data_IF_641041942612
#
_entry.id   IF_641041942612
#
_cell.length_a   1.000
_cell.length_b   1.000
_cell.length_c   1.000
_cell.angle_alpha   90.00
_cell.angle_beta   90.00
_cell.angle_gamma   90.00
#
_symmetry.space_group_name_H-M   'P 1'
#
loop_
_entity.id
_entity.type
_entity.pdbx_description
1 polymer ?
#
# COMPACT_ATOMS: atom_id res chain seq x y z
N UNK A 1 -18.21 -40.10 27.20
CA UNK A 1 -18.68 -38.83 26.28
C UNK A 1 -17.00 -38.58 26.43
N UNK A 2 -16.22 -38.31 24.92
CA UNK A 2 -15.14 -37.71 24.88
C UNK A 2 -15.33 -36.51 25.05
N UNK A 3 -14.43 -35.55 25.97
CA UNK A 3 -14.05 -34.57 25.87
C UNK A 3 -13.42 -34.09 24.71
N UNK A 4 -14.07 -33.09 24.53
CA UNK A 4 -14.45 -32.55 22.98
C UNK A 4 -13.44 -31.02 23.64
N UNK A 5 -13.89 -30.50 24.67
CA UNK A 5 -13.63 -29.05 24.97
C UNK A 5 -12.22 -28.73 25.00
N UNK A 6 -11.63 -30.22 25.36
CA UNK A 6 -10.08 -29.51 25.36
C UNK A 6 -9.06 -30.17 24.56
N UNK A 7 -9.62 -30.46 23.26
CA UNK A 7 -8.34 -30.53 21.86
C UNK A 7 -8.10 -29.19 21.41
N UNK A 8 -6.66 -29.08 21.64
CA UNK A 8 -6.07 -27.84 20.76
C UNK A 8 -5.07 -28.02 19.82
N UNK A 9 -4.87 -27.43 18.77
CA UNK A 9 -3.37 -27.59 17.76
C UNK A 9 -2.54 -27.24 18.64
N UNK A 10 -1.80 -27.98 19.03
CA UNK A 10 0.06 -27.65 19.52
C UNK A 10 0.72 -28.04 18.48
N UNK A 11 1.43 -25.91 18.57
CA UNK A 11 2.72 -25.75 18.07
C UNK A 11 4.00 -26.14 18.01
N UNK A 12 4.26 -26.98 19.08
CA UNK A 12 5.44 -27.90 19.14
C UNK A 12 5.55 -29.30 18.44
N UNK A 13 4.12 -29.54 18.61
CA UNK A 13 3.89 -31.18 17.77
C UNK A 13 3.48 -30.59 16.22
N UNK A 14 2.65 -29.82 15.78
CA UNK A 14 2.12 -29.30 14.80
C UNK A 14 1.05 -30.90 14.52
N UNK A 15 0.19 -31.00 15.77
CA UNK A 15 -0.85 -31.69 15.47
C UNK A 15 -2.49 -31.19 16.63
N UNK A 16 -3.32 -31.77 16.26
CA UNK A 16 -4.15 -31.66 17.34
C UNK A 16 -3.94 -32.41 18.59
N UNK A 17 -4.13 -31.95 19.94
CA UNK A 17 -3.35 -32.53 20.96
C UNK A 17 -4.54 -32.41 22.18
N UNK A 18 -4.71 -33.20 22.72
CA UNK A 18 -5.88 -33.19 24.37
C UNK A 18 -4.40 -32.46 25.21
N UNK A 19 -4.80 -31.11 25.51
CA UNK A 19 -4.36 -30.58 26.44
C UNK A 19 -5.14 -30.19 28.33
N UNK A 20 -4.24 -30.37 28.96
CA UNK A 20 -4.81 -30.39 30.26
C UNK A 20 -4.03 -29.58 31.06
N UNK A 21 -4.82 -28.86 32.50
CA UNK A 21 -4.48 -27.82 33.28
C UNK A 21 -3.00 -28.37 34.16
N UNK A 22 -3.64 -29.70 34.17
CA UNK A 22 -2.81 -30.18 35.72
C UNK A 22 -2.83 -31.90 35.44
N UNK A 23 -1.31 -32.66 35.45
CA UNK A 23 -0.72 -33.68 35.25
C UNK A 23 -1.42 -34.62 35.96
N UNK A 24 -2.43 -34.24 36.94
CA UNK A 24 -3.36 -35.39 37.49
C UNK A 24 -4.54 -35.24 36.65
N UNK A 25 -4.98 -34.35 35.96
CA UNK A 25 -6.10 -34.62 34.97
C UNK A 25 -5.78 -35.00 33.67
N UNK A 26 -4.40 -35.08 33.36
CA UNK A 26 -3.74 -35.40 32.07
C UNK A 26 -3.29 -37.24 32.86
N UNK A 27 -3.63 -37.68 33.80
CA UNK A 27 -3.22 -39.19 34.28
C UNK A 27 -4.22 -39.90 34.85
N UNK A 28 -5.26 -39.22 35.52
CA UNK A 28 -6.90 -39.30 35.16
C UNK A 28 -7.40 -39.75 33.78
N UNK A 29 -6.97 -38.94 32.73
CA UNK A 29 -7.79 -39.16 31.28
C UNK A 29 -7.16 -40.93 30.83
N UNK A 30 -5.93 -40.45 30.63
CA UNK A 30 -4.94 -41.77 30.96
C UNK A 30 -5.90 -43.40 31.45
N UNK A 31 -5.80 -43.07 32.45
CA UNK A 31 -6.26 -43.76 33.75
C UNK A 31 -7.84 -44.61 33.31
N UNK A 32 -8.62 -43.45 32.69
CA UNK A 32 -10.01 -43.65 32.65
C UNK A 32 -10.61 -44.26 30.87
N UNK A 33 -9.79 -43.56 30.30
CA UNK A 33 -10.41 -43.56 28.74
C UNK A 33 -9.31 -44.40 28.03
N UNK A 34 -8.04 -45.04 28.47
CA UNK A 34 -6.82 -45.83 27.75
C UNK A 34 -7.17 -46.92 27.33
N UNK A 35 -8.00 -47.59 28.12
CA UNK A 35 -8.74 -49.16 27.58
C UNK A 35 -9.30 -48.86 26.42
N UNK A 36 -10.67 -47.84 26.48
CA UNK A 36 -11.77 -47.86 25.84
C UNK A 36 -10.90 -47.48 23.96
N UNK A 37 -10.11 -46.67 24.20
CA UNK A 37 -8.96 -45.63 23.62
C UNK A 37 -7.95 -46.83 22.46
N UNK A 38 -7.20 -47.47 23.26
CA UNK A 38 -6.82 -48.94 22.67
C UNK A 38 -7.73 -49.72 22.01
N UNK A 39 -8.74 -50.02 22.42
CA UNK A 39 -9.78 -51.17 21.69
C UNK A 39 -9.85 -50.38 20.10
N UNK A 40 -10.57 -48.98 20.90
CA UNK A 40 -10.94 -48.00 19.56
C UNK A 40 -9.79 -48.17 18.28
N UNK A 41 -8.98 -47.18 18.99
CA UNK A 41 -7.45 -46.89 18.26
C UNK A 41 -6.48 -47.43 17.61
N UNK A 42 -6.21 -48.69 18.06
CA UNK A 42 -4.90 -49.10 18.53
C UNK A 42 -3.87 -49.14 18.74
N UNK A 43 -4.36 -47.97 19.81
CA UNK A 43 -3.26 -46.64 20.45
C UNK A 43 -3.68 -45.78 21.28
N UNK A 44 -3.07 -46.49 22.16
CA UNK A 44 -3.91 -45.61 23.92
C UNK A 44 -2.79 -44.31 24.07
N UNK A 45 -2.84 -43.06 25.04
CA UNK A 45 -2.01 -42.94 25.49
C UNK A 45 -1.32 -43.37 27.10
N UNK A 46 0.14 -43.45 26.57
CA UNK A 46 0.56 -44.28 27.85
C UNK A 46 1.15 -43.60 28.95
N UNK A 47 1.25 -42.22 28.84
CA UNK A 47 1.94 -41.36 30.07
C UNK A 47 1.58 -39.79 29.57
N UNK A 48 2.01 -38.94 30.59
CA UNK A 48 1.55 -37.46 30.23
C UNK A 48 2.96 -36.59 30.02
N UNK A 49 2.78 -35.45 29.45
CA UNK A 49 3.99 -34.71 29.79
C UNK A 49 3.74 -32.92 29.19
N UNK A 50 4.29 -32.29 30.15
CA UNK A 50 4.15 -30.79 30.19
C UNK A 50 4.76 -30.40 28.75
N UNK A 51 4.15 -29.28 28.46
CA UNK A 51 3.95 -28.74 26.85
C UNK A 51 4.43 -27.54 27.23
N UNK A 52 5.54 -26.47 27.36
CA UNK A 52 6.05 -25.59 27.36
C UNK A 52 5.44 -24.27 26.72
N UNK A 53 5.24 -24.76 25.28
CA UNK A 53 4.48 -23.94 24.28
C UNK A 53 2.99 -23.93 24.45
N UNK A 54 2.33 -25.10 24.98
CA UNK A 54 1.00 -24.63 25.28
C UNK A 54 0.62 -24.58 26.66
N UNK A 55 1.87 -24.10 27.72
CA UNK A 55 1.61 -23.61 29.16
C UNK A 55 0.67 -25.15 30.06
N UNK A 56 0.63 -26.61 29.72
CA UNK A 56 0.33 -27.31 30.57
C UNK A 56 0.07 -28.54 29.92
N UNK A 57 -0.30 -30.00 30.29
CA UNK A 57 -0.25 -31.48 29.95
C UNK A 57 -0.67 -32.10 28.89
N UNK A 58 0.03 -32.46 27.85
CA UNK A 58 -0.96 -33.32 26.80
C UNK A 58 -0.22 -34.43 27.37
N UNK A 59 -1.41 -35.71 26.75
CA UNK A 59 -0.90 -37.13 26.75
C UNK A 59 0.06 -37.22 25.27
N UNK A 60 0.20 -38.68 25.30
CA UNK A 60 1.27 -39.25 24.46
C UNK A 60 1.73 -40.76 24.34
N UNK A 61 1.08 -41.78 23.67
CA UNK A 61 1.50 -42.55 23.51
C UNK A 61 2.76 -43.43 23.07
N UNK A 62 3.99 -42.23 23.05
CA UNK A 62 5.22 -42.82 23.26
C UNK A 62 5.83 -43.05 24.80
N UNK A 63 6.36 -44.17 25.33
CA UNK A 63 6.79 -44.16 26.07
C UNK A 63 7.68 -43.61 26.72
N UNK A 64 8.81 -43.61 25.72
CA UNK A 64 9.98 -42.87 26.33
C UNK A 64 10.02 -41.78 26.72
N UNK A 65 10.48 -41.12 27.57
CA UNK A 65 11.03 -39.65 28.70
C UNK A 65 11.98 -38.92 27.88
N UNK A 66 12.92 -40.30 27.46
CA UNK A 66 14.53 -39.32 27.12
C UNK A 66 13.36 -38.23 25.51
N UNK A 67 12.70 -39.32 24.68
CA UNK A 67 12.59 -38.33 23.61
C UNK A 67 11.68 -37.24 23.83
N UNK A 68 10.98 -37.10 24.84
CA UNK A 68 9.85 -36.24 25.03
C UNK A 68 10.69 -35.21 25.62
N UNK A 69 11.40 -35.61 26.66
CA UNK A 69 12.38 -34.52 26.94
C UNK A 69 13.66 -33.40 26.49
N UNK A 70 14.31 -34.26 25.13
CA UNK A 70 14.72 -33.96 23.92
C UNK A 70 13.58 -32.90 23.31
N UNK A 71 12.56 -33.47 22.82
CA UNK A 71 11.69 -32.37 22.43
C UNK A 71 11.16 -30.99 22.90
N UNK A 72 11.02 -31.53 24.32
CA UNK A 72 10.85 -30.39 25.11
C UNK A 72 11.56 -29.27 25.64
N UNK A 73 13.55 -30.24 24.95
CA UNK A 73 14.07 -28.88 25.51
C UNK A 73 14.53 -28.31 24.27
N UNK A 74 14.50 -28.70 22.94
CA UNK A 74 14.69 -28.00 22.04
C UNK A 74 13.38 -26.70 21.61
N UNK A 75 11.71 -27.07 21.87
CA UNK A 75 10.93 -26.32 22.22
C UNK A 75 10.82 -25.14 22.75
N UNK A 76 11.77 -25.61 24.05
CA UNK A 76 12.49 -24.45 25.14
C UNK A 76 13.66 -23.53 24.68
N UNK A 77 14.46 -23.88 24.03
CA UNK A 77 15.15 -22.84 22.90
C UNK A 77 14.89 -22.30 22.74
N UNK A 78 13.80 -22.97 21.90
CA UNK A 78 12.75 -21.80 20.55
C UNK A 78 12.01 -20.75 21.58
N UNK A 79 11.42 -21.71 22.71
CA UNK A 79 11.14 -20.45 23.07
C UNK A 79 11.90 -19.10 23.96
N UNK A 80 12.89 -20.02 24.02
CA UNK A 80 13.95 -18.86 25.11
C UNK A 80 14.93 -18.25 23.92
N UNK A 81 14.77 -18.99 22.23
CA UNK A 81 15.10 -17.53 21.49
C UNK A 81 14.16 -16.25 21.20
N UNK A 82 12.88 -17.29 21.38
CA UNK A 82 11.75 -16.15 20.88
C UNK A 82 11.37 -15.16 22.09
N UNK A 83 11.87 -15.42 23.66
CA UNK A 83 11.93 -14.56 24.38
C UNK A 83 12.41 -14.06 25.31
N UNK A 84 14.28 -14.37 24.11
CA UNK A 84 15.42 -13.59 24.09
C UNK A 84 15.05 -12.31 23.45
N UNK A 85 14.95 -12.80 22.24
CA UNK A 85 14.26 -11.59 21.18
C UNK A 85 12.87 -11.16 21.53
N UNK A 86 12.46 -11.26 22.63
CA UNK A 86 11.28 -10.56 23.59
C UNK A 86 11.76 -9.77 24.66
N UNK A 87 12.74 -10.77 25.18
CA UNK A 87 13.14 -9.72 26.49
C UNK A 87 14.29 -8.52 25.88
N UNK A 88 14.91 -8.58 24.40
CA UNK A 88 15.98 -7.60 24.36
C UNK A 88 14.83 -6.15 23.71
N UNK A 89 13.22 -6.32 24.49
CA UNK A 89 12.47 -5.18 24.46
C UNK A 89 12.50 -4.67 26.39
N UNK A 90 12.63 -5.68 26.94
CA UNK A 90 12.53 -5.40 28.03
C UNK A 90 13.78 -5.80 29.63
N UNK A 91 15.32 -5.74 29.17
CA UNK A 91 16.29 -5.62 29.92
C UNK A 91 17.62 -6.73 29.84
N UNK A 92 18.67 -6.06 28.52
CA UNK A 92 19.83 -5.73 29.48
C UNK A 92 20.27 -5.09 28.16
N UNK A 93 20.75 -4.15 28.59
CA UNK A 93 21.34 -2.75 27.26
C UNK A 93 23.28 -3.36 27.34
N UNK A 94 22.93 -4.33 26.34
CA UNK A 94 23.90 -4.24 24.83
C UNK A 94 23.44 -3.37 24.10
N UNK A 95 24.12 -1.85 24.91
CA UNK A 95 23.90 -1.09 24.29
C UNK A 95 24.35 -0.70 22.29
N UNK A 96 25.27 -1.38 22.21
CA UNK A 96 25.66 -1.59 20.84
C UNK A 96 24.67 -2.46 19.94
N UNK A 97 24.40 -3.62 20.32
CA UNK A 97 22.98 -4.38 19.72
C UNK A 97 22.03 -3.97 19.38
N UNK A 98 21.24 -3.44 20.22
CA UNK A 98 19.90 -2.82 20.55
C UNK A 98 19.76 -1.84 19.30
N UNK A 99 21.34 -0.58 18.89
CA UNK A 99 21.16 0.37 18.52
C UNK A 99 21.37 0.07 16.85
N UNK A 100 21.88 -1.38 16.54
CA UNK A 100 21.96 -2.35 15.06
C UNK A 100 20.75 -2.41 15.08
N UNK A 101 19.83 -3.09 15.42
CA UNK A 101 18.43 -3.78 15.20
C UNK A 101 17.97 -2.63 15.23
N UNK A 102 17.83 -2.01 15.61
CA UNK A 102 16.86 -0.44 15.87
C UNK A 102 16.98 0.58 14.74
N UNK A 103 18.25 0.32 14.30
CA UNK A 103 18.75 0.90 13.36
C UNK A 103 18.40 0.48 12.13
N UNK A 104 19.04 -0.90 11.85
CA UNK A 104 18.56 -1.88 10.77
C UNK A 104 16.64 -2.24 10.26
N UNK A 105 16.56 -1.69 11.41
CA UNK A 105 14.70 -1.62 11.39
C UNK A 105 14.26 -0.34 10.84
N UNK A 106 14.82 0.88 11.52
CA UNK A 106 14.79 2.25 10.70
C UNK A 106 14.64 1.91 9.22
N UNK A 107 15.69 1.47 8.81
CA UNK A 107 16.76 1.55 7.06
C UNK A 107 15.49 0.48 6.67
N UNK A 108 15.05 -0.42 7.21
CA UNK A 108 13.79 -1.17 6.41
C UNK A 108 12.64 -0.06 6.36
N UNK A 109 12.42 0.12 7.34
CA UNK A 109 11.49 1.04 7.04
C UNK A 109 10.94 2.53 6.16
N UNK A 110 12.26 3.51 6.55
CA UNK A 110 12.46 4.48 4.99
C UNK A 110 12.92 3.61 4.01
N UNK A 111 13.31 2.48 3.69
CA UNK A 111 13.55 1.86 2.17
C UNK A 111 11.90 1.10 1.98
N UNK A 112 11.29 0.80 2.81
CA UNK A 112 9.75 0.41 2.41
C UNK A 112 8.80 1.51 1.84
N UNK A 113 9.02 3.02 3.09
CA UNK A 113 8.33 3.90 2.32
C UNK A 113 9.32 4.48 1.08
N UNK A 114 10.05 4.25 0.78
CA UNK A 114 10.51 4.72 0.03
C UNK A 114 10.20 3.99 -1.79
N UNK A 115 9.84 2.46 -1.41
CA UNK A 115 9.83 1.69 -2.43
C UNK A 115 8.29 2.25 -2.70
N UNK A 116 6.97 1.96 -1.57
CA UNK A 116 6.10 3.05 -2.32
C UNK A 116 5.97 3.87 -3.12
N UNK A 117 6.44 5.13 -2.60
CA UNK A 117 6.77 6.56 -3.25
C UNK A 117 7.08 6.49 -4.52
N UNK A 118 8.56 5.37 -4.90
CA UNK A 118 8.79 5.17 -5.82
C UNK A 118 8.24 3.99 -6.98
N UNK A 119 7.01 2.84 -6.95
CA UNK A 119 6.26 2.62 -7.79
C UNK A 119 5.13 3.50 -7.96
N UNK A 120 5.01 4.43 -7.25
CA UNK A 120 3.74 5.01 -7.56
C UNK A 120 4.38 6.42 -8.75
N UNK A 121 5.59 6.89 -7.99
CA UNK A 121 6.50 7.46 -9.66
C UNK A 121 6.37 6.51 -10.78
N UNK A 122 6.53 5.13 -10.81
CA UNK A 122 6.99 4.70 -11.98
C UNK A 122 5.66 4.50 -12.83
N UNK A 123 4.49 3.96 -12.05
CA UNK A 123 3.57 4.26 -12.46
C UNK A 123 3.10 5.87 -13.52
N UNK A 124 3.31 6.47 -12.29
CA UNK A 124 3.47 8.16 -13.62
C UNK A 124 4.15 8.12 -14.90
N UNK A 125 5.45 7.91 -14.66
CA UNK A 125 6.47 7.98 -15.81
C UNK A 125 5.80 6.88 -17.15
N UNK A 126 5.25 5.59 -16.45
CA UNK A 126 4.98 4.86 -17.51
C UNK A 126 3.62 5.68 -18.88
N UNK A 127 2.80 6.26 -17.42
CA UNK A 127 1.53 7.28 -17.93
C UNK A 127 2.25 7.97 -18.79
N UNK A 128 3.14 8.97 -18.55
CA UNK A 128 4.04 9.82 -19.38
C UNK A 128 4.94 9.21 -20.41
N UNK A 129 4.80 7.90 -20.60
CA UNK A 129 5.91 7.57 -21.63
C UNK A 129 7.38 7.50 -21.75
N UNK A 130 7.63 8.04 -19.99
CA UNK A 130 8.90 7.91 -19.91
C UNK A 130 9.66 6.26 -19.17
N UNK A 131 9.63 5.91 -20.86
CA UNK A 131 10.00 4.74 -20.73
C UNK A 131 11.19 4.14 -19.66
N UNK A 132 12.49 4.51 -19.99
CA UNK A 132 13.76 4.82 -19.82
C UNK A 132 13.89 5.02 -18.35
N UNK A 133 13.40 6.42 -17.91
CA UNK A 133 13.53 6.72 -16.34
C UNK A 133 12.54 5.71 -15.47
N UNK A 134 11.75 5.46 -16.05
CA UNK A 134 10.32 3.85 -15.53
C UNK A 134 11.46 2.59 -15.06
N UNK A 135 12.08 2.38 -16.13
CA UNK A 135 13.00 1.46 -16.18
C UNK A 135 13.87 1.72 -15.23
N UNK A 136 14.79 2.40 -14.86
CA UNK A 136 15.98 2.80 -14.35
C UNK A 136 15.49 2.81 -13.02
N UNK A 137 14.25 3.32 -12.41
CA UNK A 137 13.74 3.47 -11.49
C UNK A 137 13.11 2.17 -10.31
N UNK A 138 12.83 1.37 -11.85
CA UNK A 138 12.50 -0.13 -11.42
C UNK A 138 13.70 -0.92 -10.85
N UNK A 139 14.72 -0.57 -11.47
CA UNK A 139 16.61 -1.35 -10.99
C UNK A 139 16.72 -0.72 -9.82
N UNK A 140 16.31 0.60 -9.32
CA UNK A 140 16.97 0.93 -8.16
C UNK A 140 16.09 0.15 -7.30
N UNK A 141 14.47 -0.11 -7.31
CA UNK A 141 13.16 -0.45 -6.74
C UNK A 141 13.74 -2.44 -6.38
N UNK A 142 14.51 -3.09 -7.45
CA UNK A 142 14.94 -4.05 -7.61
C UNK A 142 15.92 -4.16 -6.29
N UNK A 143 17.30 -3.58 -6.63
CA UNK A 143 17.85 -3.77 -5.46
C UNK A 143 17.69 -2.84 -3.94
N UNK A 144 16.43 -1.89 -3.98
CA UNK A 144 16.44 -1.81 -2.57
C UNK A 144 15.14 -3.29 -2.51
N UNK A 145 14.57 -3.91 -2.93
CA UNK A 145 13.87 -5.00 -2.16
C UNK A 145 15.02 -6.15 -2.02
N UNK A 146 15.76 -5.97 -2.79
CA UNK A 146 17.21 -7.39 -2.36
C UNK A 146 17.80 -6.61 -1.30
N UNK A 147 18.03 -5.63 -0.89
CA UNK A 147 18.64 -4.66 0.40
C UNK A 147 17.81 -5.12 1.82
N UNK A 148 16.48 -4.52 1.42
CA UNK A 148 15.51 -5.58 2.37
C UNK A 148 15.41 -7.28 2.85
N UNK A 149 15.34 -7.51 1.69
CA UNK A 149 15.26 -9.35 1.73
C UNK A 149 17.02 -9.61 2.74
N UNK A 150 17.77 -9.07 2.50
CA UNK A 150 19.47 -9.33 3.18
C UNK A 150 19.11 -8.91 4.55
N UNK A 151 18.59 -8.28 5.37
CA UNK A 151 18.63 -7.85 6.56
C UNK A 151 17.49 -8.99 7.63
N UNK A 152 17.19 -9.95 6.71
CA UNK A 152 16.64 -11.35 7.39
C UNK A 152 14.91 -11.06 8.65
N UNK A 153 15.08 -9.39 8.85
CA UNK A 153 13.73 -9.06 10.08
C UNK A 153 12.64 -9.46 9.92
N UNK A 154 12.17 -9.62 8.66
CA UNK A 154 10.72 -9.61 8.11
C UNK A 154 10.22 -11.17 7.87
N UNK A 155 9.19 -11.69 8.56
CA UNK A 155 7.88 -12.80 8.35
C UNK A 155 7.51 -12.51 6.55
N UNK A 156 7.63 -13.55 5.62
CA UNK A 156 8.14 -13.06 4.32
C UNK A 156 6.63 -12.22 3.61
N UNK A 157 5.41 -12.26 4.39
CA UNK A 157 4.43 -12.39 3.67
C UNK A 157 4.15 -10.89 3.33
N UNK A 158 4.33 -10.08 3.67
CA UNK A 158 4.51 -7.94 2.93
C UNK A 158 6.02 -8.09 1.78
N UNK A 159 6.72 -8.49 2.20
CA UNK A 159 8.16 -8.45 1.20
C UNK A 159 7.75 -9.01 0.12
N UNK A 160 7.54 -10.39 -0.07
CA UNK A 160 6.85 -11.22 -0.96
C UNK A 160 5.59 -10.83 -1.89
N UNK A 161 4.90 -9.98 -1.69
CA UNK A 161 3.53 -9.31 -2.20
C UNK A 161 4.24 -7.64 -2.69
N UNK A 162 5.14 -7.20 -2.00
CA UNK A 162 6.25 -6.06 -2.34
C UNK A 162 7.28 -6.32 -3.95
N UNK A 163 7.73 -7.43 -3.90
CA UNK A 163 8.36 -8.08 -4.28
C UNK A 163 7.61 -8.41 -5.60
N UNK A 164 6.51 -8.90 -5.71
CA UNK A 164 5.04 -9.70 -6.85
C UNK A 164 4.69 -7.94 -7.58
N UNK A 165 4.71 -6.69 -6.17
CA UNK A 165 4.24 -5.71 -7.30
C UNK A 165 5.12 -4.85 -7.95
N UNK A 166 6.87 -5.28 -7.78
CA UNK A 166 7.99 -4.98 -8.60
C UNK A 166 7.61 -5.93 -9.95
N UNK A 167 7.63 -6.67 -9.86
CA UNK A 167 7.73 -7.96 -11.03
C UNK A 167 6.90 -7.92 -11.64
N UNK A 168 5.06 -7.35 -11.48
CA UNK A 168 4.25 -7.16 -12.61
C UNK A 168 4.56 -5.87 -13.33
N UNK A 169 5.31 -4.68 -12.22
CA UNK A 169 6.02 -3.27 -13.00
C UNK A 169 6.51 -3.76 -14.36
N UNK A 170 7.89 -4.84 -13.98
CA UNK A 170 8.96 -4.72 -14.76
C UNK A 170 8.19 -5.65 -16.13
N UNK A 171 7.27 -6.93 -15.92
CA UNK A 171 6.14 -7.43 -16.67
C UNK A 171 6.01 -6.08 -17.88
N UNK A 172 4.96 -5.36 -16.91
CA UNK A 172 4.35 -4.27 -17.36
C UNK A 172 5.31 -3.09 -18.77
N UNK A 173 6.36 -2.68 -18.23
CA UNK A 173 7.59 -2.13 -18.79
C UNK A 173 7.61 -2.90 -20.52
N UNK A 174 7.96 -4.05 -19.84
CA UNK A 174 8.54 -5.09 -21.10
C UNK A 174 7.27 -4.86 -22.27
N UNK A 175 6.46 -5.13 -21.67
CA UNK A 175 4.87 -5.16 -22.49
C UNK A 175 4.73 -3.49 -23.27
N UNK A 176 5.01 -2.75 -22.48
CA UNK A 176 4.92 -1.50 -22.96
C UNK A 176 6.02 -0.92 -24.08
N UNK A 177 7.06 -1.56 -23.68
CA UNK A 177 8.44 -1.36 -24.70
C UNK A 177 8.04 -2.11 -25.86
N UNK A 178 7.49 -3.39 -26.12
CA UNK A 178 7.57 -3.96 -27.03
C UNK A 178 6.31 -3.36 -28.18
N UNK A 179 5.10 -2.93 -27.22
CA UNK A 179 4.32 -2.09 -28.56
C UNK A 179 4.43 -0.87 -28.88
N UNK A 180 5.04 -0.19 -27.92
CA UNK A 180 5.90 1.58 -28.60
C UNK A 180 6.89 0.71 -29.56
N UNK A 181 7.65 -0.49 -29.80
CA UNK A 181 8.80 -0.49 -30.65
C UNK A 181 8.21 -1.02 -32.54
N UNK A 182 6.35 -1.33 -31.96
CA UNK A 182 5.90 -1.41 -33.63
C UNK A 182 5.65 0.45 -34.35
N UNK A 183 5.49 0.04 -35.18
CA UNK A 183 4.94 0.59 -36.23
C UNK A 183 3.26 1.70 -35.92
N UNK A 184 3.44 3.02 -36.50
CA UNK A 184 2.21 3.46 -35.73
C UNK A 184 0.66 3.17 -36.20
N UNK A 185 0.46 2.49 -37.58
CA UNK A 185 -0.53 1.08 -37.88
C UNK A 185 -0.51 0.50 -36.89
N UNK A 186 0.53 -1.03 -36.41
CA UNK A 186 0.15 -1.52 -35.62
C UNK A 186 -0.29 -1.01 -34.57
N UNK A 187 0.32 -0.40 -33.81
CA UNK A 187 -0.36 0.07 -32.74
C UNK A 187 -1.56 0.53 -32.94
N UNK A 188 -2.31 1.42 -33.81
CA UNK A 188 -3.78 1.80 -33.98
C UNK A 188 -4.54 0.83 -33.64
N UNK A 189 -3.88 -0.61 -34.57
CA UNK A 189 -4.80 -2.28 -34.75
C UNK A 189 -4.50 -2.48 -33.39
N UNK A 190 -3.40 -2.37 -32.19
CA UNK A 190 -3.57 -2.97 -31.23
C UNK A 190 -4.42 -2.05 -30.52
N UNK A 191 -4.51 -1.19 -30.51
CA UNK A 191 -5.99 -0.27 -29.64
C UNK A 191 -7.34 -0.80 -30.20
N UNK A 192 -7.95 -1.15 -31.26
CA UNK A 192 -8.94 -1.60 -31.81
C UNK A 192 -9.00 -2.84 -31.13
N UNK A 193 -8.64 -3.69 -30.57
CA UNK A 193 -8.62 -5.60 -30.53
C UNK A 193 -9.72 -4.87 -29.20
N UNK A 194 -11.01 -6.08 -29.18
CA UNK A 194 -11.88 -5.99 -28.14
C UNK A 194 -11.41 -6.59 -27.05
N UNK A 195 -10.82 -7.18 -27.00
CA UNK A 195 -10.90 -8.43 -25.82
C UNK A 195 -9.00 -9.46 -25.52
N UNK A 196 -8.46 -8.84 -24.46
CA UNK A 196 -7.18 -9.24 -24.27
C UNK A 196 -7.19 -9.45 -22.95
N UNK A 197 -7.62 -9.37 -21.57
CA UNK A 197 -7.61 -9.34 -20.48
C UNK A 197 -7.44 -7.83 -19.56
N UNK A 198 -7.26 -7.88 -18.25
CA UNK A 198 -7.54 -6.88 -17.49
C UNK A 198 -5.87 -6.06 -18.05
N UNK A 199 -4.73 -7.20 -18.19
CA UNK A 199 -3.01 -6.26 -18.11
C UNK A 199 -3.28 -5.13 -19.60
N UNK A 200 -4.13 -6.39 -20.54
CA UNK A 200 -4.25 -5.25 -21.67
C UNK A 200 -4.90 -3.99 -21.93
N UNK A 201 -5.72 -4.12 -21.27
CA UNK A 201 -6.96 -2.56 -21.00
C UNK A 201 -5.53 -1.84 -20.12
N UNK A 202 -5.02 -1.94 -19.15
CA UNK A 202 -3.67 -1.02 -18.65
C UNK A 202 -3.10 -0.66 -19.71
N UNK A 203 -2.97 -1.35 -20.49
CA UNK A 203 -2.03 -1.18 -21.58
C UNK A 203 -2.52 -0.20 -22.69
N UNK A 204 -3.11 -0.31 -23.45
CA UNK A 204 -4.21 0.41 -24.07
C UNK A 204 -4.64 1.46 -23.81
N UNK A 205 -4.64 1.67 -22.24
CA UNK A 205 -4.54 3.20 -21.18
C UNK A 205 -3.43 3.82 -21.68
N UNK A 206 -2.65 3.23 -21.47
CA UNK A 206 -1.19 3.50 -21.31
C UNK A 206 -0.41 3.74 -22.74
N UNK A 207 -1.22 3.12 -23.91
CA UNK A 207 -0.77 3.40 -25.10
C UNK A 207 -1.65 4.68 -25.63
N UNK A 208 -3.23 4.75 -25.32
CA UNK A 208 -3.72 5.98 -25.90
C UNK A 208 -3.16 6.92 -25.33
N UNK A 209 -3.23 7.22 -23.56
CA UNK A 209 -2.91 8.38 -23.42
C UNK A 209 -1.50 8.78 -23.63
N UNK A 210 -0.12 8.39 -23.73
CA UNK A 210 1.00 8.61 -24.22
C UNK A 210 0.76 9.29 -26.02
N UNK A 211 -0.27 8.63 -26.89
CA UNK A 211 -0.05 9.06 -28.03
C UNK A 211 -0.98 10.28 -28.13
N UNK A 212 -1.81 10.58 -27.22
CA UNK A 212 -2.41 11.59 -26.78
C UNK A 212 -1.99 13.11 -26.39
N UNK A 213 -0.94 12.86 -25.51
CA UNK A 213 0.09 13.34 -25.04
C UNK A 213 1.42 14.20 -25.92
N UNK A 214 1.87 12.94 -26.63
CA UNK A 214 2.79 13.01 -27.70
C UNK A 214 2.22 14.14 -28.82
N UNK A 215 1.41 13.70 -28.98
CA UNK A 215 0.51 14.77 -29.76
C UNK A 215 0.02 16.30 -29.86
N UNK A 216 -0.06 16.22 -28.24
CA UNK A 216 -0.23 17.39 -27.57
C UNK A 216 0.83 18.36 -27.72
N UNK A 217 1.62 17.36 -27.19
CA UNK A 217 3.31 18.27 -26.89
C UNK A 217 4.03 18.67 -28.58
N UNK A 218 3.84 18.12 -29.80
CA UNK A 218 3.65 18.40 -30.98
C UNK A 218 3.27 19.35 -31.11
N UNK A 219 2.30 19.65 -31.03
CA UNK A 219 0.65 20.94 -31.20
C UNK A 219 1.29 22.17 -31.06
N UNK A 220 1.82 21.86 -28.98
CA UNK A 220 2.05 22.93 -28.42
C UNK A 220 3.56 23.54 -28.68
N UNK A 221 4.62 22.80 -29.42
CA UNK A 221 5.61 22.97 -30.11
C UNK A 221 5.38 24.04 -31.38
N UNK A 222 5.33 24.02 -31.73
CA UNK A 222 4.58 24.43 -33.43
C UNK A 222 4.17 25.44 -33.46
N UNK A 223 3.34 25.47 -31.86
CA UNK A 223 2.41 26.58 -31.87
C UNK A 223 3.56 27.86 -31.48
N UNK A 224 4.65 27.39 -30.24
CA UNK A 224 5.66 28.69 -30.03
C UNK A 224 6.71 28.83 -30.85
N UNK A 225 6.81 27.97 -31.71
CA UNK A 225 7.54 28.28 -33.26
C UNK A 225 6.91 29.44 -33.99
N UNK A 226 5.52 29.06 -33.88
CA UNK A 226 4.70 30.22 -34.75
C UNK A 226 4.20 30.93 -34.27
N UNK A 227 4.55 31.23 -32.80
CA UNK A 227 4.24 32.97 -31.78
C UNK A 227 5.68 33.24 -31.92
N UNK A 228 6.59 32.31 -31.79
CA UNK A 228 8.07 33.25 -32.10
C UNK A 228 7.96 33.97 -33.31
N UNK A 229 7.52 33.89 -34.43
CA UNK A 229 7.82 34.28 -35.73
C UNK A 229 6.07 35.24 -35.94
N UNK A 230 5.85 35.57 -34.63
CA UNK A 230 4.30 36.22 -35.21
C UNK A 230 3.05 35.78 -35.56
N UNK A 231 3.67 34.27 -36.28
CA UNK A 231 2.47 33.44 -36.88
C UNK A 231 1.45 33.17 -35.98
N UNK A 232 0.05 33.70 -36.26
CA UNK A 232 -1.23 33.54 -35.09
C UNK A 232 -2.51 32.54 -35.94
N UNK A 233 -1.66 32.83 -37.36
CA UNK A 233 -2.73 31.56 -38.30
C UNK A 233 -2.83 29.88 -37.91
N UNK A 234 -3.39 29.59 -37.69
CA UNK A 234 -3.97 27.77 -37.12
C UNK A 234 -3.80 27.80 -35.44
N UNK A 235 -3.09 28.52 -35.01
CA UNK A 235 -2.98 28.64 -33.22
C UNK A 235 -4.18 27.81 -32.45
N UNK A 236 -5.32 29.01 -33.15
CA UNK A 236 -6.51 28.55 -32.43
C UNK A 236 -6.99 27.57 -32.49
N UNK A 237 -6.87 26.24 -33.32
CA UNK A 237 -7.27 25.34 -34.15
C UNK A 237 -6.64 24.33 -33.08
N UNK A 238 -5.45 24.45 -32.95
CA UNK A 238 -4.32 23.67 -32.59
C UNK A 238 -4.55 23.84 -31.16
N UNK A 239 -5.05 24.88 -30.35
CA UNK A 239 -5.13 25.00 -29.04
C UNK A 239 -6.25 24.02 -28.80
N UNK A 240 -7.54 24.31 -29.50
CA UNK A 240 -9.02 23.50 -29.48
C UNK A 240 -8.68 21.87 -30.01
N UNK A 241 -7.68 21.37 -30.54
CA UNK A 241 -7.23 20.24 -30.78
C UNK A 241 -6.61 19.87 -29.28
N UNK A 242 -6.06 20.37 -28.45
CA UNK A 242 -5.24 19.83 -27.70
C UNK A 242 -5.96 19.65 -26.27
N UNK A 243 -7.06 20.87 -26.60
CA UNK A 243 -8.39 20.12 -25.43
C UNK A 243 -9.25 19.49 -25.78
N UNK A 244 -9.68 18.78 -27.20
CA UNK A 244 -10.23 17.47 -27.49
C UNK A 244 -9.08 16.11 -26.77
N UNK A 245 -7.86 16.32 -26.90
CA UNK A 245 -6.84 15.52 -26.66
C UNK A 245 -6.75 15.21 -25.10
N UNK A 246 -7.05 16.35 -24.43
CA UNK A 246 -6.64 16.31 -23.35
C UNK A 246 -8.05 15.52 -22.52
N UNK A 247 -9.32 15.95 -23.13
CA UNK A 247 -10.53 15.05 -22.86
C UNK A 247 -10.36 13.56 -22.83
N UNK A 248 -9.76 12.98 -24.04
CA UNK A 248 -9.21 11.84 -23.98
C UNK A 248 -8.47 10.86 -23.28
N UNK A 249 -7.77 11.47 -22.22
CA UNK A 249 -6.84 11.17 -21.31
C UNK A 249 -7.82 10.50 -19.66
N UNK A 250 -7.20 9.35 -19.40
CA UNK A 250 -7.80 8.46 -18.28
C UNK A 250 -6.77 8.05 -17.44
N UNK A 251 -7.26 7.45 -16.37
CA UNK A 251 -6.60 6.71 -15.01
C UNK A 251 -5.68 7.88 -14.37
N UNK A 252 -5.02 7.53 -13.85
CA UNK A 252 -4.97 8.19 -12.21
C UNK A 252 -3.47 9.18 -12.69
N UNK A 253 -2.82 9.63 -13.84
CA UNK A 253 -1.95 10.45 -13.91
C UNK A 253 -2.65 11.82 -14.83
N UNK A 254 -3.99 11.16 -15.22
CA UNK A 254 -4.92 12.47 -15.93
C UNK A 254 -4.68 13.90 -15.22
N UNK A 255 -5.01 14.00 -14.03
CA UNK A 255 -5.24 15.51 -13.37
C UNK A 255 -3.91 16.03 -13.05
N UNK A 256 -2.65 15.31 -13.11
CA UNK A 256 -1.39 15.86 -13.07
C UNK A 256 -0.94 16.09 -14.58
N UNK A 257 -1.45 15.24 -15.35
CA UNK A 257 -1.04 15.86 -16.94
C UNK A 257 -2.07 17.11 -17.31
N UNK A 258 -3.18 17.07 -17.07
CA UNK A 258 -4.41 18.15 -17.30
C UNK A 258 -3.60 19.70 -16.49
N UNK A 259 -3.09 19.51 -15.36
CA UNK A 259 -2.25 20.33 -15.24
C UNK A 259 -1.09 21.08 -15.95
N UNK A 260 -0.10 19.95 -16.21
CA UNK A 260 1.06 20.34 -16.93
C UNK A 260 0.49 21.22 -18.05
N UNK A 261 -0.37 20.32 -18.71
CA UNK A 261 -0.84 20.97 -20.16
C UNK A 261 -1.43 22.52 -20.27
N UNK A 262 -2.56 22.07 -19.01
CA UNK A 262 -3.25 23.70 -19.00
C UNK A 262 -2.24 25.22 -18.87
N UNK A 263 -0.86 24.93 -18.01
CA UNK A 263 0.01 25.78 -17.76
C UNK A 263 0.19 26.35 -18.99
N UNK A 264 0.82 25.67 -19.94
CA UNK A 264 1.37 25.71 -21.04
C UNK A 264 0.29 26.32 -22.15
N UNK A 265 -0.94 26.00 -22.22
CA UNK A 265 -2.06 26.33 -23.10
C UNK A 265 -2.65 27.87 -22.46
N UNK A 266 -2.60 27.97 -21.45
CA UNK A 266 -2.71 29.26 -20.98
C UNK A 266 -1.22 30.18 -21.03
N UNK A 267 -0.36 29.58 -21.17
CA UNK A 267 0.58 30.56 -21.55
C UNK A 267 0.56 31.25 -23.52
N UNK A 268 0.45 29.82 -24.44
CA UNK A 268 0.06 30.25 -25.38
C UNK A 268 -1.22 30.90 -25.87
N UNK A 269 -2.04 30.94 -24.94
CA UNK A 269 -3.56 31.65 -25.05
C UNK A 269 -3.26 33.31 -24.83
N UNK A 270 -2.26 33.48 -23.80
CA UNK A 270 -1.73 34.98 -23.04
C UNK A 270 -0.99 35.12 -24.46
N UNK A 271 -0.01 34.64 -24.98
CA UNK A 271 1.07 35.38 -26.00
C UNK A 271 0.03 35.46 -27.17
N UNK A 272 -0.93 34.60 -27.95
CA UNK A 272 -1.87 34.74 -28.44
C UNK A 272 -2.62 36.30 -28.63
N UNK A 273 -2.92 36.53 -27.24
CA UNK A 273 -3.84 37.74 -27.31
C UNK A 273 -3.17 39.37 -27.40
N UNK A 274 -1.78 39.20 -26.99
CA UNK A 274 -0.84 39.93 -27.16
C UNK A 274 -0.31 40.39 -28.30
N UNK A 275 -0.58 39.06 -29.48
CA UNK A 275 -0.12 39.52 -30.60
C UNK A 275 -1.41 39.61 -31.65
N UNK A 276 -2.37 39.76 -31.32
CA UNK A 276 -3.97 40.18 -31.03
C UNK A 276 -4.74 41.11 -30.94
N UNK A 277 -4.24 42.18 -30.27
CA UNK A 277 -5.18 43.29 -29.29
C UNK A 277 -6.22 43.78 -29.98
N UNK A 278 -6.62 43.79 -31.51
CA UNK A 278 -7.51 44.03 -31.65
C UNK A 278 -8.18 43.38 -32.56
N UNK A 279 -8.97 42.49 -31.84
CA UNK A 279 -10.79 41.88 -32.67
C UNK A 279 -11.67 42.21 -31.37
N UNK A 280 -12.56 43.44 -32.23
CA UNK A 280 -13.68 44.04 -31.04
C UNK A 280 -14.66 42.88 -31.18
N UNK A 281 -14.90 42.60 -29.60
CA UNK A 281 -16.23 41.84 -29.43
C UNK A 281 -17.18 42.58 -28.53
N UNK A 282 -18.15 42.51 -29.07
CA UNK A 282 -19.98 43.67 -28.75
C UNK A 282 -19.50 43.89 -27.11
N UNK A 283 -19.82 45.18 -26.68
CA UNK A 283 -20.20 45.37 -25.06
C UNK A 283 -21.57 44.67 -24.75
N UNK A 284 -21.17 44.19 -23.78
CA UNK A 284 -22.26 43.97 -22.55
C UNK A 284 -21.84 44.58 -21.51
N UNK A 285 -22.52 45.70 -20.81
CA UNK A 285 -22.40 46.41 -19.70
C UNK A 285 -21.90 45.85 -18.43
N UNK A 286 -20.85 46.82 -18.34
CA UNK A 286 -20.72 46.15 -16.27
C UNK A 286 -21.66 46.82 -15.73
N UNK A 287 -22.41 46.51 -14.56
CA UNK A 287 -22.81 46.67 -13.32
C UNK A 287 -22.31 46.83 -12.48
N UNK A 288 -21.70 47.80 -11.42
CA UNK A 288 -21.15 48.46 -10.06
C UNK A 288 -20.23 47.58 -9.99
N UNK A 289 -19.39 47.94 -9.35
CA UNK A 289 -17.83 47.52 -8.10
C UNK A 289 -18.84 47.99 -6.88
N UNK A 290 -18.25 47.02 -5.97
CA UNK A 290 -18.78 47.01 -4.46
C UNK A 290 -17.83 47.04 -3.65
N UNK A 291 -16.78 47.01 -3.50
CA UNK A 291 -16.40 47.01 -1.62
C UNK A 291 -14.63 45.91 -1.76
N UNK A 292 -13.73 45.55 -2.16
CA UNK A 292 -12.12 45.72 -1.83
C UNK A 292 -12.59 44.79 0.15
N UNK A 293 -12.37 43.88 0.24
CA UNK A 293 -11.92 43.03 0.86
C UNK A 293 -11.10 42.25 0.76
N UNK A 294 -9.75 42.72 1.17
CA UNK A 294 -9.03 41.88 1.19
C UNK A 294 -9.24 40.45 2.37
N UNK A 295 -9.62 39.02 1.67
CA UNK A 295 -9.54 38.27 2.33
C UNK A 295 -7.95 37.20 1.34
N UNK A 296 -7.41 36.81 2.11
CA UNK A 296 -6.40 36.00 1.62
C UNK A 296 -7.28 34.49 1.73
N UNK A 297 -7.70 34.34 0.52
CA UNK A 297 -8.22 33.05 0.20
C UNK A 297 -7.13 32.22 -0.71
N UNK A 298 -6.66 31.53 0.31
CA UNK A 298 -6.26 30.21 -0.05
C UNK A 298 -6.62 29.06 -1.26
N UNK A 299 -6.24 28.66 -2.24
CA UNK A 299 -6.86 28.14 -3.01
C UNK A 299 -7.65 26.98 -2.92
N UNK A 300 -9.28 27.34 -2.94
CA UNK A 300 -9.67 25.93 -2.73
C UNK A 300 -9.39 25.02 -4.17
N UNK A 301 -8.75 23.81 -3.58
CA UNK A 301 -8.70 22.83 -4.22
C UNK A 301 -10.11 22.00 -4.63
N UNK A 302 -9.83 22.08 -5.51
CA UNK A 302 -11.56 21.28 -6.47
C UNK A 302 -11.22 19.88 -5.71
N UNK A 303 -11.98 19.61 -4.96
CA UNK A 303 -12.23 17.89 -4.19
C UNK A 303 -13.12 17.34 -4.87
N UNK A 304 -12.73 15.92 -5.31
CA UNK A 304 -13.94 15.23 -5.51
C UNK A 304 -14.26 14.82 -4.65
N UNK A 305 -15.89 15.38 -4.74
CA UNK A 305 -17.03 14.82 -3.42
C UNK A 305 -16.71 13.11 -3.09
N UNK A 306 -17.21 12.55 -4.29
CA UNK A 306 -17.20 11.34 -3.96
C UNK A 306 -15.46 10.62 -3.38
N UNK A 307 -14.37 11.14 -3.85
CA UNK A 307 -13.09 10.61 -2.91
C UNK A 307 -13.16 10.58 -1.62
N UNK A 308 -13.70 11.83 -1.35
CA UNK A 308 -13.75 12.60 -0.07
C UNK A 308 -14.51 12.10 0.78
N UNK A 309 -15.64 11.43 0.51
CA UNK A 309 -16.61 10.74 0.96
C UNK A 309 -16.58 9.46 1.38
N UNK A 310 -15.31 8.57 0.66
CA UNK A 310 -14.89 7.49 0.74
C UNK A 310 -13.65 7.47 1.55
N UNK A 311 -12.71 8.08 1.33
CA UNK A 311 -11.65 8.41 2.48
C UNK A 311 -12.41 8.50 4.07
N UNK A 312 -13.25 9.57 4.27
CA UNK A 312 -13.91 9.97 5.35
C UNK A 312 -14.46 8.46 5.74
N UNK A 313 -15.64 7.84 4.93
CA UNK A 313 -15.75 6.82 5.17
C UNK A 313 -15.07 5.57 5.90
N UNK A 314 -14.01 5.45 5.23
CA UNK A 314 -12.98 4.32 5.48
C UNK A 314 -12.16 4.51 6.85
N UNK A 315 -11.72 6.01 6.87
CA UNK A 315 -11.23 6.62 8.72
C UNK A 315 -12.07 6.44 9.44
N UNK A 316 -13.42 6.34 9.34
CA UNK A 316 -15.00 5.94 10.51
C UNK A 316 -14.62 4.80 10.72
N UNK A 317 -14.63 3.50 9.64
CA UNK A 317 -14.41 2.25 9.73
C UNK A 317 -13.32 1.62 10.15
N UNK A 318 -12.07 2.40 9.77
CA UNK A 318 -10.78 2.23 10.52
C UNK A 318 -10.93 2.69 12.14
N UNK A 319 -11.76 3.85 12.46
CA UNK A 319 -11.64 4.11 13.87
C UNK A 319 -12.27 3.04 14.91
N UNK A 320 -13.53 2.19 14.16
CA UNK A 320 -14.44 1.28 14.73
C UNK A 320 -13.65 0.04 15.07
N UNK A 321 -12.92 -0.49 14.15
CA UNK A 321 -11.93 -1.41 13.68
C UNK A 321 -10.93 -1.34 14.84
N UNK A 322 -10.03 -0.10 15.39
CA UNK A 322 -9.42 0.20 16.31
C UNK A 322 -10.28 -0.08 18.10
N UNK A 323 -11.32 0.02 18.61
CA UNK A 323 -12.00 -0.15 19.13
C UNK A 323 -12.15 -1.93 19.47
N UNK A 324 -12.25 -2.87 18.47
CA UNK A 324 -12.65 -3.87 18.43
C UNK A 324 -10.96 -4.83 18.86
N UNK A 325 -9.96 -4.12 17.68
CA UNK A 325 -8.60 -4.71 18.22
C UNK A 325 -8.04 -4.46 19.78
N UNK A 326 -8.52 -3.03 20.43
CA UNK A 326 -7.95 -2.88 21.89
C UNK A 326 -8.77 -3.60 22.22
N UNK A 327 -10.02 -3.78 22.13
CA UNK A 327 -11.02 -5.14 23.16
C UNK A 327 -10.11 -6.54 23.16
N UNK A 328 -9.70 -7.05 21.89
CA UNK A 328 -8.86 -7.82 21.77
C UNK A 328 -7.04 -8.03 22.43
N UNK A 329 -6.74 -7.06 22.76
CA UNK A 329 -5.51 -6.46 23.26
C UNK A 329 -4.63 -6.83 22.22
N UNK A 330 -4.97 -6.63 21.29
CA UNK A 330 -4.15 -6.76 19.53
C UNK A 330 -3.13 -5.10 19.46
N UNK A 331 -2.63 -4.09 20.40
CA UNK A 331 -2.18 -3.33 20.13
C UNK A 331 -1.61 -2.85 19.37
N UNK A 332 -0.99 -4.04 18.39
CA UNK A 332 -0.34 -3.20 17.53
C UNK A 332 -0.95 -2.73 16.08
N UNK A 333 -1.90 -3.53 16.07
CA UNK A 333 -3.14 -3.48 14.95
C UNK A 333 -3.76 -1.89 15.61
N UNK A 334 -3.83 -1.68 16.79
CA UNK A 334 -4.49 -0.25 17.14
C UNK A 334 -3.32 0.55 16.09
N UNK A 335 -2.22 0.81 16.71
CA UNK A 335 -0.59 1.61 16.50
C UNK A 335 -0.81 1.35 14.66
N UNK A 336 -0.59 0.80 14.10
CA UNK A 336 -0.60 0.48 12.67
C UNK A 336 -1.96 1.16 12.60
N UNK A 337 -3.75 1.05 12.46
CA UNK A 337 -4.63 1.77 12.25
C UNK A 337 -4.74 3.54 11.77
N UNK A 338 -4.10 3.55 13.88
CA UNK A 338 -4.02 5.48 14.07
C UNK A 338 -2.64 5.92 13.06
N UNK A 339 -1.67 4.96 12.97
CA UNK A 339 -0.58 6.03 11.48
C UNK A 339 -1.12 6.16 10.39
N UNK A 340 -1.97 5.08 9.71
CA UNK A 340 -2.54 4.95 8.83
C UNK A 340 -3.58 6.31 8.60
N UNK A 341 -4.66 6.13 9.73
CA UNK A 341 -5.91 7.23 10.19
C UNK A 341 -5.26 8.17 9.61
N UNK A 342 -4.27 9.13 10.38
CA UNK A 342 -3.53 10.31 10.48
C UNK A 342 -2.97 10.51 8.67
N UNK A 343 -2.01 9.47 8.33
CA UNK A 343 -1.50 9.76 6.88
C UNK A 343 -2.88 9.92 5.74
N UNK A 344 -3.84 9.19 5.78
CA UNK A 344 -5.11 9.67 5.33
C UNK A 344 -5.39 11.03 5.62
N UNK A 345 -5.67 11.21 6.97
CA UNK A 345 -6.26 12.52 6.90
C UNK A 345 -5.33 13.74 6.61
N UNK A 346 -3.94 13.08 6.43
CA UNK A 346 -3.09 14.70 5.84
C UNK A 346 -3.07 14.62 4.25
N UNK A 347 -2.96 13.71 3.87
CA UNK A 347 -3.20 13.39 2.39
C UNK A 347 -4.51 13.87 1.82
N UNK A 348 -5.39 14.27 2.41
CA UNK A 348 -6.98 14.88 2.60
C UNK A 348 -6.61 16.64 2.26
N UNK A 349 -5.95 16.91 3.16
CA UNK A 349 -5.15 18.42 2.85
C UNK A 349 -6.90 19.33 2.91
N UNK A 350 -7.58 19.02 3.93
CA UNK A 350 -8.88 19.46 3.68
C UNK A 350 -9.07 20.10 5.25
N UNK A 351 -9.39 21.22 6.04
CA UNK A 351 -9.44 21.47 7.30
C UNK A 351 -11.14 21.75 7.31
N UNK A 352 -12.05 21.04 7.94
CA UNK A 352 -13.16 21.11 8.15
C UNK A 352 -13.87 20.18 8.92
N UNK A 353 -15.01 20.73 9.52
CA UNK A 353 -16.22 20.27 10.73
C UNK A 353 -15.87 18.38 10.93
N UNK A 354 -15.89 17.75 9.68
CA UNK A 354 -15.26 16.29 9.48
C UNK A 354 -14.23 16.16 9.88
N UNK A 355 -13.52 15.92 8.80
CA UNK A 355 -11.46 16.29 9.07
C UNK A 355 -11.19 16.30 10.89
N UNK A 356 -11.82 17.68 11.16
CA UNK A 356 -11.25 17.84 12.55
C UNK A 356 -12.12 17.14 13.83
N UNK A 357 -13.32 16.78 13.55
CA UNK A 357 -13.95 15.30 14.45
C UNK A 357 -13.30 13.93 14.38
N UNK A 358 -12.23 13.48 13.31
CA UNK A 358 -11.72 12.46 12.69
C UNK A 358 -10.38 12.34 13.59
N UNK A 359 -10.03 13.62 13.53
CA UNK A 359 -8.57 14.20 14.42
C UNK A 359 -9.04 14.37 15.47
N UNK A 360 -9.67 14.89 15.94
CA UNK A 360 -9.78 14.98 17.52
C UNK A 360 -10.04 13.14 18.02
N UNK A 361 -11.03 12.04 17.38
CA UNK A 361 -11.19 10.75 17.92
C UNK A 361 -9.44 10.10 17.92
N UNK A 362 -8.92 10.40 16.47
CA UNK A 362 -7.67 9.51 16.58
C UNK A 362 -6.54 10.31 17.46
N UNK A 363 -6.64 11.31 18.36
CA UNK A 363 -5.88 12.04 19.43
C UNK A 363 -6.06 11.44 20.26
N UNK A 364 -7.51 11.34 20.53
CA UNK A 364 -8.31 10.01 21.77
C UNK A 364 -7.51 8.84 21.90
N UNK A 365 -7.29 7.74 20.61
CA UNK A 365 -6.69 7.16 20.41
C UNK A 365 -5.35 7.27 20.72
N UNK A 366 -4.56 7.84 20.54
CA UNK A 366 -3.17 7.89 20.19
C UNK A 366 -2.83 7.83 22.11
N UNK A 367 -3.73 8.88 22.77
CA UNK A 367 -3.76 9.02 24.13
C UNK A 367 -4.54 7.31 25.20
N UNK A 368 -5.09 7.13 24.37
CA UNK A 368 -5.24 5.51 25.03
C UNK A 368 -4.34 4.60 24.36
N UNK A 369 -4.02 4.55 23.77
CA UNK A 369 -2.93 2.94 23.38
C UNK A 369 -1.62 3.51 23.92
N UNK A 370 -0.95 4.63 24.09
CA UNK A 370 0.32 5.43 24.00
C UNK A 370 0.57 5.78 25.62
N UNK A 371 -0.47 5.91 26.18
CA UNK A 371 -0.82 6.66 27.45
C UNK A 371 -0.85 5.22 28.55
N UNK A 372 -1.80 4.15 28.53
CA UNK A 372 -1.97 2.98 29.15
C UNK A 372 -0.75 2.23 29.45
#
# INVERSE_FOLDING_TARGET
>A
MKPTRNKIFCYGSRRHKMLFETQLKANNFIRFNGEDILEENGKAPVRSYFCEMCGGYHVTSNPSTEVGERLNQRDHQLIETLSANRKGMNGVKDLNSSLSYDKEMEQVKVLSNSLYQRLEKIRMMLFFGQLESAEDLLDICHLDIEEIISYKLFGNGKLVTLRGKINKLFKLLELVKSVFNLSEEEQADYLSMNDLGEEADVLKTILSNVLALRKIEALLSENEFSLADNIVEGVPEKVGECRKLMATVQGDGKKKAIAKYHVWLNEQERQLKQLQPDQKTPKTQPVNQGKTIEVKKTPKKFFDKQEYKSTILSLIERLENMQKSFDEGDYDACETMLEISYFMLDELQVNDSNTAIIKNQLDRWAERILGG
#
